data_IF_825831601570
#
_entry.id   IF_825831601570
#
_cell.length_a   1.000
_cell.length_b   1.000
_cell.length_c   1.000
_cell.angle_alpha   90.00
_cell.angle_beta   90.00
_cell.angle_gamma   90.00
#
_symmetry.space_group_name_H-M   'P 1'
#
loop_
_entity.id
_entity.type
_entity.pdbx_description
1 polymer ?
#
# COMPACT_ATOMS: atom_id res chain seq x y z
N UNK A 1 12.68 15.39 41.04
CA UNK A 1 11.46 15.42 39.87
C UNK A 1 11.95 16.14 38.78
N UNK A 2 11.87 15.79 37.24
CA UNK A 2 12.24 16.62 36.76
C UNK A 2 11.58 15.96 35.56
N UNK A 3 10.31 16.31 35.21
CA UNK A 3 9.78 16.08 34.31
C UNK A 3 10.33 16.23 33.05
N UNK A 4 10.81 15.43 32.49
CA UNK A 4 10.86 15.97 30.68
C UNK A 4 9.54 16.03 29.88
N UNK A 5 9.91 17.36 28.82
CA UNK A 5 8.91 17.69 28.36
C UNK A 5 8.05 16.74 27.74
N UNK A 6 6.67 16.19 27.47
CA UNK A 6 5.81 15.74 26.47
C UNK A 6 6.28 16.29 25.37
N UNK A 7 6.90 15.18 24.36
CA UNK A 7 7.30 15.75 22.97
C UNK A 7 6.16 15.94 22.50
N UNK A 8 5.93 17.31 22.03
CA UNK A 8 4.59 17.88 21.11
C UNK A 8 4.88 16.93 19.69
N UNK A 9 3.64 16.43 19.76
CA UNK A 9 3.32 15.48 18.52
C UNK A 9 3.44 16.25 16.95
N UNK A 10 4.44 15.41 16.59
CA UNK A 10 5.30 16.24 15.27
C UNK A 10 5.26 15.61 14.12
N UNK A 11 4.95 15.90 13.08
CA UNK A 11 5.74 15.34 12.03
C UNK A 11 7.10 15.12 11.80
N UNK A 12 8.03 16.45 12.30
CA UNK A 12 9.63 16.03 12.71
C UNK A 12 10.10 15.27 13.55
N UNK A 13 9.02 15.10 14.95
CA UNK A 13 9.40 14.40 15.69
C UNK A 13 9.51 13.00 15.51
N UNK A 14 8.52 12.62 14.86
CA UNK A 14 7.96 11.04 14.11
C UNK A 14 8.93 10.73 13.13
N UNK A 15 9.64 11.90 12.30
CA UNK A 15 10.68 12.03 11.29
C UNK A 15 11.55 11.17 12.08
N UNK A 16 11.78 11.79 13.34
CA UNK A 16 13.29 11.44 14.00
C UNK A 16 13.07 10.01 14.55
N UNK A 17 12.53 9.57 15.27
CA UNK A 17 11.99 8.63 15.58
C UNK A 17 12.50 7.33 14.50
N UNK A 18 11.30 7.72 13.62
CA UNK A 18 11.60 6.70 12.24
C UNK A 18 12.81 6.31 12.09
N UNK A 19 13.43 7.38 11.66
CA UNK A 19 15.07 7.23 10.96
C UNK A 19 16.15 6.31 12.28
N UNK A 20 15.72 6.74 13.67
CA UNK A 20 16.46 6.25 13.98
C UNK A 20 16.26 4.52 14.33
N UNK A 21 14.81 4.44 14.13
CA UNK A 21 14.69 2.85 14.29
C UNK A 21 14.84 1.95 12.79
N UNK A 22 15.17 2.77 11.52
CA UNK A 22 15.37 2.46 10.39
C UNK A 22 17.55 2.12 10.48
N UNK A 23 17.79 2.96 11.48
CA UNK A 23 19.05 3.10 11.25
C UNK A 23 19.78 1.44 12.15
N UNK A 24 19.24 1.33 13.17
CA UNK A 24 19.01 -0.28 13.85
C UNK A 24 19.00 -1.53 13.33
N UNK A 25 18.48 -1.35 11.74
CA UNK A 25 18.43 -2.34 11.28
C UNK A 25 18.55 -2.77 9.51
N UNK A 26 18.68 -2.97 9.13
CA UNK A 26 18.85 -2.80 7.31
C UNK A 26 17.32 -3.32 6.87
N UNK A 27 16.72 -2.74 6.32
CA UNK A 27 15.40 -3.24 5.95
C UNK A 27 13.92 -2.53 6.47
N UNK A 28 12.75 -3.13 6.41
CA UNK A 28 11.55 -2.55 6.73
C UNK A 28 11.86 -2.43 8.91
N UNK A 29 11.24 -1.59 9.08
CA UNK A 29 11.75 -1.63 10.37
C UNK A 29 10.46 -2.49 10.87
N UNK A 30 10.32 -3.24 12.40
CA UNK A 30 9.23 -4.54 12.77
C UNK A 30 8.60 -3.79 13.09
N UNK A 31 7.64 -3.23 12.41
CA UNK A 31 6.38 -2.32 13.21
C UNK A 31 5.43 -3.40 14.23
N UNK A 32 5.34 -4.53 13.78
CA UNK A 32 4.17 -5.48 14.57
C UNK A 32 5.30 -5.71 15.88
N UNK A 33 6.13 -5.83 16.01
CA UNK A 33 6.97 -6.31 17.48
C UNK A 33 6.84 -4.66 18.14
N UNK A 34 6.06 -3.48 17.62
CA UNK A 34 6.06 -2.25 18.74
C UNK A 34 4.96 -2.17 19.37
N UNK A 35 4.54 -1.83 20.29
CA UNK A 35 3.67 -1.73 21.54
C UNK A 35 3.22 -0.71 22.15
N UNK A 36 4.02 0.94 21.40
CA UNK A 36 3.78 1.62 22.18
C UNK A 36 2.52 2.44 22.31
N UNK A 37 1.97 3.52 23.94
CA UNK A 37 0.55 4.09 23.52
C UNK A 37 0.36 5.02 22.97
N UNK A 38 -0.48 5.25 22.47
CA UNK A 38 -1.42 6.08 21.57
C UNK A 38 -1.21 7.26 21.60
N UNK A 39 -0.90 8.06 20.82
CA UNK A 39 -0.43 9.51 21.13
C UNK A 39 -1.51 10.49 20.30
N UNK A 40 -2.55 9.79 19.85
CA UNK A 40 -3.34 10.58 19.12
C UNK A 40 -3.35 10.34 17.89
N UNK A 41 -3.99 11.36 17.18
CA UNK A 41 -4.29 11.27 15.64
C UNK A 41 -3.09 12.91 15.08
N UNK A 42 -2.67 12.68 13.76
CA UNK A 42 -1.73 13.52 13.68
C UNK A 42 -2.98 13.71 12.17
N UNK A 43 -3.18 14.92 11.76
CA UNK A 43 -3.24 15.39 10.58
C UNK A 43 -2.45 15.14 9.38
N UNK A 44 -2.42 13.90 9.19
CA UNK A 44 -1.60 12.86 8.43
C UNK A 44 -2.66 12.38 7.38
N UNK A 45 -2.83 12.56 6.13
CA UNK A 45 -3.44 11.77 5.55
C UNK A 45 -3.05 11.31 3.92
N UNK A 46 -3.11 10.34 3.91
CA UNK A 46 -2.55 9.85 2.27
C UNK A 46 -3.77 9.51 1.01
N UNK A 47 -4.31 10.93 0.67
CA UNK A 47 -4.56 10.29 -0.95
C UNK A 47 -4.72 9.16 -1.22
N UNK A 48 -5.95 9.41 -2.34
CA UNK A 48 -5.95 7.97 -3.19
C UNK A 48 -5.09 7.84 -4.26
N UNK A 49 -4.35 9.22 -5.01
CA UNK A 49 -3.61 8.84 -5.46
C UNK A 49 -2.29 8.61 -5.04
N UNK A 50 -1.78 8.47 -3.80
CA UNK A 50 -0.23 8.53 -2.99
C UNK A 50 0.07 9.79 -2.65
N UNK A 51 -0.86 10.73 -2.50
CA UNK A 51 -0.06 12.07 -2.14
C UNK A 51 -0.49 11.80 -0.87
N UNK A 52 0.86 11.95 0.08
CA UNK A 52 0.87 12.93 1.49
C UNK A 52 0.69 13.88 1.58
N UNK A 53 -0.49 14.36 2.84
CA UNK A 53 -0.59 15.58 3.27
C UNK A 53 -0.13 15.71 5.02
N UNK A 54 0.09 16.29 5.05
CA UNK A 54 0.23 17.13 6.64
C UNK A 54 -0.25 18.66 6.67
N UNK A 55 -1.46 18.74 7.45
CA UNK A 55 -1.95 19.73 7.92
C UNK A 55 -2.61 20.72 6.63
N UNK A 56 -2.92 19.86 5.90
CA UNK A 56 -3.92 20.23 4.65
C UNK A 56 -2.23 20.39 3.44
N UNK A 57 -1.32 20.69 3.68
CA UNK A 57 -0.25 20.71 2.81
C UNK A 57 0.38 19.42 2.09
N UNK A 58 1.06 19.45 1.05
CA UNK A 58 1.46 18.48 0.21
C UNK A 58 2.65 17.90 0.61
N UNK A 59 3.82 16.90 1.26
CA UNK A 59 4.58 16.78 1.74
C UNK A 59 5.17 16.22 -0.17
N UNK A 60 6.31 16.99 -0.41
CA UNK A 60 6.11 16.76 -1.98
C UNK A 60 8.31 16.06 -1.82
N UNK A 61 8.66 15.69 -0.22
CA UNK A 61 9.71 15.22 -0.07
C UNK A 61 9.53 13.72 -0.21
N UNK A 62 9.93 12.76 -0.85
CA UNK A 62 10.35 11.78 -1.60
C UNK A 62 10.51 10.53 -0.89
N UNK A 63 11.76 11.04 -0.28
CA UNK A 63 12.49 10.71 1.08
C UNK A 63 11.68 10.69 2.47
N UNK A 64 11.15 11.71 2.66
CA UNK A 64 9.98 11.67 3.83
C UNK A 64 9.16 11.10 3.77
N UNK A 65 8.27 10.81 2.84
CA UNK A 65 7.27 9.92 2.36
C UNK A 65 7.97 8.41 2.61
N UNK A 66 8.91 8.08 1.95
CA UNK A 66 9.36 6.79 2.39
C UNK A 66 9.85 6.04 3.67
N UNK A 67 10.06 7.66 4.14
CA UNK A 67 10.18 7.07 5.60
C UNK A 67 8.98 6.88 6.65
N UNK A 68 8.38 7.82 6.33
CA UNK A 68 6.95 7.04 6.82
C UNK A 68 6.31 6.07 6.53
N UNK A 69 6.30 5.84 5.20
CA UNK A 69 5.90 4.53 4.75
C UNK A 69 6.34 2.89 5.55
N UNK A 70 7.85 3.44 5.59
CA UNK A 70 8.56 1.94 6.50
C UNK A 70 7.82 1.88 7.68
N UNK A 71 6.94 2.76 8.26
CA UNK A 71 6.36 2.72 10.02
C UNK A 71 4.97 2.67 9.97
N UNK A 72 4.15 2.03 8.90
CA UNK A 72 3.25 2.27 8.57
C UNK A 72 2.77 0.50 9.19
N UNK A 73 1.92 0.62 9.99
CA UNK A 73 0.82 -0.32 10.37
C UNK A 73 -0.96 -0.09 10.31
N UNK A 74 -1.45 -1.65 9.75
CA UNK A 74 -2.44 -0.96 9.99
C UNK A 74 -3.37 -2.46 11.12
N UNK A 75 -4.16 -1.88 11.68
CA UNK A 75 -5.50 -2.46 12.31
C UNK A 75 -6.44 -2.36 12.58
N UNK A 76 -7.05 -3.29 12.00
CA UNK A 76 -8.37 -3.53 11.87
C UNK A 76 -8.79 -2.67 10.19
N UNK A 77 -9.37 -1.46 10.10
CA UNK A 77 -9.83 -0.84 9.43
C UNK A 77 -8.75 0.76 9.31
N UNK A 78 -8.33 0.43 10.32
CA UNK A 78 -7.65 1.80 10.46
C UNK A 78 -5.67 2.01 10.44
N UNK A 79 -5.36 2.92 10.17
CA UNK A 79 -3.89 3.12 9.90
C UNK A 79 -3.18 3.83 10.94
N UNK A 80 -1.84 3.85 11.03
CA UNK A 80 -1.27 4.01 12.54
C UNK A 80 0.69 4.53 11.35
N UNK A 81 0.79 5.35 12.00
CA UNK A 81 2.26 5.22 12.03
C UNK A 81 3.21 5.08 13.26
N UNK A 82 3.68 3.78 13.37
CA UNK A 82 4.21 3.00 14.60
C UNK A 82 5.56 3.39 14.97
N UNK A 83 6.51 3.95 15.97
CA UNK A 83 8.33 3.95 16.57
C UNK A 83 7.92 3.02 17.14
N UNK A 84 9.27 2.87 18.46
CA UNK A 84 9.29 2.40 19.59
C UNK A 84 8.95 3.31 20.39
N UNK A 85 8.76 4.02 20.64
CA UNK A 85 7.82 5.35 21.41
C UNK A 85 6.39 5.56 21.40
N UNK A 86 5.88 5.62 20.29
CA UNK A 86 4.70 6.52 20.13
C UNK A 86 4.08 5.62 19.14
N UNK A 87 2.50 5.88 19.00
CA UNK A 87 1.78 5.11 17.83
C UNK A 87 1.00 6.02 17.23
N UNK A 88 0.88 6.69 16.49
CA UNK A 88 -0.36 7.81 15.85
C UNK A 88 -1.12 7.55 14.60
N UNK A 89 -2.48 8.04 14.72
CA UNK A 89 -3.17 7.89 13.81
C UNK A 89 -3.19 8.74 12.60
N UNK A 90 -3.76 8.27 11.38
CA UNK A 90 -3.25 8.95 10.33
C UNK A 90 -4.73 8.65 9.42
N UNK A 91 -5.16 9.50 8.38
CA UNK A 91 -6.27 9.25 7.72
C UNK A 91 -5.81 8.56 6.33
N UNK A 92 -5.91 7.64 5.33
CA UNK A 92 -5.90 6.77 4.81
C UNK A 92 -7.40 6.99 3.61
N UNK A 93 -7.34 8.14 2.49
CA UNK A 93 -8.74 7.19 1.66
C UNK A 93 -9.13 6.12 0.98
N UNK A 94 -8.29 5.54 0.42
CA UNK A 94 -8.37 4.37 0.03
C UNK A 94 -7.13 2.95 -0.01
N UNK A 95 -6.21 3.46 -0.56
CA UNK A 95 -4.93 2.16 0.10
C UNK A 95 -3.48 3.31 0.49
N UNK A 96 -2.49 2.61 1.08
CA UNK A 96 -1.43 3.72 1.66
C UNK A 96 -0.48 3.83 0.54
N UNK A 97 -0.40 2.76 -0.76
CA UNK A 97 -0.08 2.82 -1.63
C UNK A 97 -0.31 2.92 -3.05
N UNK A 98 0.26 2.98 -3.93
CA UNK A 98 -0.51 3.35 -5.56
C UNK A 98 0.74 2.44 -6.37
N UNK A 99 0.53 1.41 -6.93
CA UNK A 99 0.90 0.52 -7.77
C UNK A 99 1.16 1.10 -9.23
N UNK A 100 2.17 2.02 -9.26
CA UNK A 100 2.52 2.73 -10.38
C UNK A 100 3.00 1.88 -11.56
N UNK A 101 4.04 0.64 -11.35
CA UNK A 101 4.41 0.15 -12.62
C UNK A 101 3.84 -1.45 -12.20
N UNK A 102 4.73 -2.62 -13.01
CA UNK A 102 4.69 -3.55 -12.87
C UNK A 102 5.84 -4.12 -14.12
N UNK A 103 6.73 -5.55 -14.08
CA UNK A 103 7.28 -6.04 -14.50
C UNK A 103 6.63 -7.55 -15.04
N UNK A 104 6.65 -7.98 -16.39
CA UNK A 104 6.09 -9.28 -16.21
C UNK A 104 7.39 -10.17 -16.45
N UNK A 105 7.04 -11.49 -15.78
CA UNK A 105 8.37 -12.43 -16.19
C UNK A 105 8.03 -13.55 -16.85
N UNK A 106 8.33 -14.82 -17.18
CA UNK A 106 7.76 -15.76 -18.07
C UNK A 106 6.59 -15.87 -18.59
N UNK A 107 5.71 -17.06 -18.08
CA UNK A 107 4.52 -16.91 -19.52
C UNK A 107 3.03 -18.12 -18.82
N UNK A 108 2.18 -18.04 -19.40
CA UNK A 108 1.63 -18.83 -18.95
C UNK A 108 0.69 -18.68 -17.21
N UNK A 109 0.21 -19.37 -16.96
CA UNK A 109 0.29 -19.93 -15.59
C UNK A 109 0.90 -19.70 -14.49
N UNK A 110 2.33 -20.20 -15.34
CA UNK A 110 3.52 -19.43 -13.82
C UNK A 110 3.91 -18.39 -13.87
N UNK A 111 3.73 -17.51 -14.91
CA UNK A 111 4.08 -15.75 -15.38
C UNK A 111 4.31 -15.07 -13.93
N UNK A 112 5.04 -14.37 -13.81
CA UNK A 112 5.14 -13.19 -12.32
C UNK A 112 4.76 -11.98 -12.67
N UNK A 113 3.95 -11.79 -12.02
CA UNK A 113 4.11 -10.03 -11.74
C UNK A 113 4.50 -9.33 -10.96
N UNK A 114 5.41 -8.73 -11.07
CA UNK A 114 5.98 -7.72 -10.30
C UNK A 114 5.92 -6.66 -10.04
N UNK A 115 4.88 -5.67 -9.37
CA UNK A 115 4.66 -4.68 -9.18
C UNK A 115 5.77 -3.67 -8.32
N UNK A 116 5.89 -2.48 -8.81
CA UNK A 116 6.07 -1.39 -8.14
C UNK A 116 5.74 -0.25 -7.33
N UNK A 117 5.97 -0.03 -6.27
CA UNK A 117 4.66 1.37 -5.63
C UNK A 117 5.56 2.78 -6.12
N UNK A 118 4.57 3.61 -5.91
CA UNK A 118 4.70 4.95 -5.37
C UNK A 118 5.67 5.40 -4.52
N UNK A 119 6.40 4.46 -3.66
CA UNK A 119 6.95 4.81 -2.56
C UNK A 119 8.62 3.81 -3.01
N UNK A 120 8.50 2.91 -3.67
CA UNK A 120 9.90 2.13 -4.49
C UNK A 120 9.49 0.56 -3.47
N UNK A 121 8.34 0.45 -3.43
CA UNK A 121 8.39 -0.95 -2.76
C UNK A 121 8.15 -1.74 -3.63
N UNK A 122 8.81 -2.82 -3.77
CA UNK A 122 8.34 -4.12 -4.91
C UNK A 122 8.01 -5.88 -4.34
N UNK A 123 7.01 -5.78 -5.19
CA UNK A 123 6.69 -6.83 -4.73
C UNK A 123 6.04 -8.12 -5.95
N UNK A 124 6.13 -9.40 -5.69
CA UNK A 124 5.90 -10.26 -6.60
C UNK A 124 4.27 -10.97 -6.45
N UNK A 125 3.07 -10.64 -6.68
CA UNK A 125 1.89 -11.05 -7.01
C UNK A 125 1.94 -12.53 -7.38
N UNK A 126 1.17 -13.28 -6.01
CA UNK A 126 1.03 -14.59 -5.18
C UNK A 126 0.56 -14.68 -4.43
N UNK A 127 0.45 -15.72 -3.49
CA UNK A 127 -0.66 -16.21 -2.17
C UNK A 127 -0.14 -15.35 -1.30
N UNK A 128 0.96 -14.87 -1.26
CA UNK A 128 1.76 -14.00 -0.46
C UNK A 128 0.75 -12.66 -0.45
N UNK A 129 1.18 -12.33 -1.78
CA UNK A 129 0.91 -10.91 -2.12
C UNK A 129 -0.22 -11.24 -3.07
N UNK A 130 -1.53 -11.15 -2.86
CA UNK A 130 -2.32 -11.43 -3.81
C UNK A 130 -3.16 -10.22 -4.42
N UNK A 131 -3.57 -10.41 -5.83
CA UNK A 131 -4.49 -8.92 -6.30
C UNK A 131 -5.95 -9.35 -6.27
N UNK A 132 -6.42 -8.13 -5.70
CA UNK A 132 -7.84 -7.90 -5.48
C UNK A 132 -8.73 -7.02 -5.99
N UNK A 133 -9.81 -7.26 -7.02
CA UNK A 133 -10.22 -6.36 -7.11
C UNK A 133 -11.92 -6.35 -6.90
N UNK A 134 -12.31 -4.98 -6.27
CA UNK A 134 -13.53 -4.34 -6.01
C UNK A 134 -14.08 -4.03 -7.27
N UNK A 135 -15.79 -4.14 -7.19
CA UNK A 135 -16.13 -2.69 -7.90
C UNK A 135 -17.22 -1.78 -7.00
N UNK A 136 -16.81 -1.00 -7.28
CA UNK A 136 -18.26 0.33 -7.01
C UNK A 136 -19.31 -0.15 -7.26
N UNK A 137 -19.91 -0.56 -6.07
CA UNK A 137 -21.50 -0.89 -6.29
C UNK A 137 -22.21 0.06 -7.45
N UNK A 138 -22.15 1.73 -7.23
CA UNK A 138 -22.58 2.25 -8.09
C UNK A 138 -22.40 2.18 -9.84
N UNK A 139 -20.96 2.20 -9.48
CA UNK A 139 -20.49 2.29 -10.80
C UNK A 139 -20.23 1.54 -12.23
N UNK A 140 -20.23 -0.62 -11.09
CA UNK A 140 -19.04 -0.68 -11.35
C UNK A 140 -18.03 -1.26 -11.51
N UNK A 141 -17.21 0.12 -11.99
CA UNK A 141 -15.47 0.21 -12.04
C UNK A 141 -14.53 -0.72 -11.12
N UNK A 142 -14.22 -1.27 -11.63
CA UNK A 142 -12.83 -1.60 -10.89
C UNK A 142 -11.78 -1.67 -10.22
N UNK A 143 -11.69 -1.23 -8.95
CA UNK A 143 -10.79 -0.94 -8.20
C UNK A 143 -10.00 -2.12 -8.14
N UNK A 144 -8.66 -2.13 -8.78
CA UNK A 144 -7.82 -3.40 -8.47
C UNK A 144 -6.47 -3.20 -7.39
N UNK A 145 -6.29 -3.93 -6.47
CA UNK A 145 -4.80 -3.82 -5.17
C UNK A 145 -3.94 -4.80 -5.64
N UNK A 146 -3.11 -4.62 -4.73
CA UNK A 146 -1.99 -5.86 -4.82
C UNK A 146 -1.62 -5.81 -3.33
N UNK A 147 -2.08 -6.85 -2.81
CA UNK A 147 -1.68 -6.67 -1.25
C UNK A 147 0.48 -6.39 -1.34
N UNK A 148 1.09 -5.27 -0.41
CA UNK A 148 2.26 -5.07 -0.50
C UNK A 148 2.94 -5.87 1.02
N UNK A 149 2.39 -5.59 2.24
CA UNK A 149 2.75 -6.62 3.32
C UNK A 149 1.91 -6.26 4.47
N UNK A 150 1.83 -7.39 5.13
CA UNK A 150 1.32 -7.62 6.75
C UNK A 150 -0.56 -6.15 6.09
N UNK A 151 -1.38 -6.42 5.92
CA UNK A 151 -2.73 -5.60 5.64
C UNK A 151 -2.29 -4.74 5.03
N UNK A 152 -1.51 -4.02 4.38
CA UNK A 152 -1.30 -2.68 3.44
C UNK A 152 -0.95 -3.26 2.33
N UNK A 153 -1.95 -2.43 1.34
CA UNK A 153 -2.67 -2.79 -0.01
C UNK A 153 -1.94 -1.26 -0.88
N UNK A 154 -1.66 -1.88 -2.12
CA UNK A 154 -1.28 -0.61 -2.96
C UNK A 154 -2.62 -0.77 -3.97
N UNK A 155 -3.40 0.40 -4.42
CA UNK A 155 -4.39 0.54 -5.12
C UNK A 155 -3.44 0.70 -6.89
N UNK A 156 -3.83 -0.54 -7.42
CA UNK A 156 -3.37 0.00 -8.73
C UNK A 156 -3.93 0.81 -9.90
N UNK A 157 -2.98 1.64 -10.07
CA UNK A 157 -3.20 3.02 -10.95
C UNK A 157 -4.02 2.47 -12.41
N UNK A 158 -5.12 3.50 -13.30
CA UNK A 158 -5.71 3.24 -14.12
C UNK A 158 -4.65 2.78 -15.53
N UNK A 159 -3.28 3.34 -15.45
CA UNK A 159 -2.68 3.54 -16.56
C UNK A 159 -1.69 1.63 -16.75
N UNK A 160 -1.25 1.47 -15.17
CA UNK A 160 -0.87 -0.28 -14.66
C UNK A 160 -2.36 -0.68 -14.85
N UNK A 161 -3.55 -0.87 -15.04
CA UNK A 161 -4.40 -1.53 -14.66
C UNK A 161 -4.53 -1.77 -16.33
N UNK A 162 -4.51 -1.04 -16.93
CA UNK A 162 -4.84 -1.28 -18.78
C UNK A 162 -3.80 -1.93 -19.46
N UNK A 163 -2.69 -2.08 -19.18
CA UNK A 163 -1.51 -2.79 -19.19
C UNK A 163 -1.74 -4.18 -18.68
N UNK A 164 -2.04 -4.75 -17.55
CA UNK A 164 -2.55 -5.73 -16.83
C UNK A 164 -3.75 -6.41 -18.05
N UNK A 165 -4.89 -5.83 -18.45
CA UNK A 165 -5.89 -5.97 -18.93
C UNK A 165 -5.11 -6.40 -20.70
N UNK A 166 -4.41 -5.82 -20.95
CA UNK A 166 -3.47 -6.35 -22.20
C UNK A 166 -2.92 -8.38 -22.15
N UNK A 167 -2.59 -8.22 -21.27
CA UNK A 167 -2.07 -9.56 -20.91
C UNK A 167 -3.21 -10.32 -20.20
N UNK A 168 -4.22 -10.27 -19.72
CA UNK A 168 -5.51 -10.75 -18.99
C UNK A 168 -5.79 -12.28 -19.94
N UNK A 169 -6.23 -13.27 -19.28
CA UNK A 169 -6.33 -14.60 -19.90
C UNK A 169 -8.21 -14.85 -19.35
N UNK A 170 -8.36 -15.58 -20.47
CA UNK A 170 -9.68 -16.90 -19.87
C UNK A 170 -9.21 -17.73 -19.22
N UNK A 171 -10.08 -17.96 -18.35
CA UNK A 171 -10.15 -19.25 -17.65
C UNK A 171 -11.06 -19.25 -16.76
N UNK A 172 -11.70 -20.65 -16.50
CA UNK A 172 -13.07 -21.11 -15.92
C UNK A 172 -14.40 -20.22 -16.27
N UNK A 173 -14.70 -19.44 -17.26
CA UNK A 173 -15.55 -18.48 -17.24
C UNK A 173 -15.11 -16.86 -16.32
N UNK A 174 -13.77 -17.13 -16.45
CA UNK A 174 -13.57 -15.24 -15.96
C UNK A 174 -12.40 -14.97 -16.56
N UNK A 175 -12.42 -13.59 -16.76
CA UNK A 175 -11.13 -13.32 -17.53
C UNK A 175 -10.51 -12.76 -16.56
N UNK A 176 -8.82 -12.81 -16.33
CA UNK A 176 -8.24 -12.45 -15.04
C UNK A 176 -6.81 -12.34 -15.06
N UNK A 177 -6.15 -12.78 -14.18
CA UNK A 177 -4.73 -12.48 -13.92
C UNK A 177 -3.92 -13.60 -13.74
N UNK A 178 -2.86 -14.81 -14.39
CA UNK A 178 -1.75 -15.06 -14.19
C UNK A 178 -0.75 -14.75 -13.35
N UNK A 179 -0.36 -14.58 -11.99
CA UNK A 179 0.76 -14.45 -11.36
C UNK A 179 1.17 -15.40 -9.95
N UNK A 180 2.50 -16.12 -10.27
CA UNK A 180 3.02 -17.04 -9.35
C UNK A 180 2.26 -18.30 -9.37
N UNK A 181 1.18 -19.04 -10.36
CA UNK A 181 0.66 -20.16 -10.50
C UNK A 181 -1.11 -20.10 -9.53
N UNK A 182 -0.87 -18.61 -9.70
CA UNK A 182 -2.65 -18.52 -9.25
C UNK A 182 -3.27 -17.41 -9.89
N UNK A 183 -4.83 -17.80 -10.06
CA UNK A 183 -5.09 -16.78 -11.13
C UNK A 183 -6.55 -16.11 -10.19
N UNK A 184 -6.26 -15.00 -10.16
CA UNK A 184 -6.59 -13.19 -9.85
C UNK A 184 -7.85 -12.96 -11.04
N UNK A 185 -9.33 -13.24 -10.72
CA UNK A 185 -10.32 -13.14 -11.33
C UNK A 185 -10.60 -11.45 -11.54
N UNK A 186 -10.46 -10.74 -12.95
CA UNK A 186 -11.22 -9.29 -12.97
C UNK A 186 -12.49 -9.59 -13.17
N UNK A 187 -13.18 -10.38 -14.11
CA UNK A 187 -14.65 -10.07 -14.52
C UNK A 187 -15.06 -11.13 -15.08
N UNK A 188 -16.31 -11.79 -14.83
CA UNK A 188 -17.14 -12.78 -15.26
C UNK A 188 -17.04 -12.44 -17.36
N UNK A 189 -16.43 -13.46 -17.51
CA UNK A 189 -16.98 -13.42 -19.37
C UNK A 189 -18.38 -13.26 -19.77
N UNK A 190 -19.47 -13.43 -19.10
CA UNK A 190 -20.72 -13.38 -19.44
C UNK A 190 -20.88 -11.36 -19.55
N UNK A 191 -19.86 -11.20 -18.62
CA UNK A 191 -20.09 -9.80 -18.75
C UNK A 191 -18.87 -8.49 -19.09
N UNK A 192 -18.09 -9.48 -20.05
CA UNK A 192 -16.98 -8.46 -20.97
C UNK A 192 -17.74 -8.13 -22.47
N UNK A 193 -18.45 -7.51 -21.98
CA UNK A 193 -18.75 -6.83 -23.52
C UNK A 193 -17.11 -6.64 -24.74
N UNK A 194 -17.62 -7.45 -25.65
CA UNK A 194 -16.76 -7.48 -26.88
C UNK A 194 -17.09 -6.17 -27.52
N UNK A 195 -16.40 -5.39 -27.51
CA UNK A 195 -16.25 -4.08 -28.21
C UNK A 195 -16.45 -4.43 -29.60
#
# INVERSE_FOLDING_TARGET
MSDAPLTTLSAEGLAASARAARQAKRGLPPVHLWNPPFCGDLDIRIARDGTWFYLGSPIRRVELVRLFSGILRREGEAYFLVTPVEKVGITVDDAPFVAVDFELSGSGAEQVLRFETNVGDQVNAGPDHPIRILRAPETGEPSPYVMIRTGLEALIDRKTFYRLVEIGQHHEGWFGLWSGGEFYRIIPESELQVG
#
